data_IF_565669330558
#
_entry.id   IF_565669330558
#
_cell.length_a   1.000
_cell.length_b   1.000
_cell.length_c   1.000
_cell.angle_alpha   90.00
_cell.angle_beta   90.00
_cell.angle_gamma   90.00
#
_symmetry.space_group_name_H-M   'P 1'
#
loop_
_entity.id
_entity.type
_entity.pdbx_description
1 polymer ?
#
# COMPACT_ATOMS: atom_id res chain seq x y z
N UNK A 1 -5.09 -24.08 13.50
CA UNK A 1 -5.18 -22.83 14.16
C UNK A 1 -5.64 -23.07 15.61
N UNK A 2 -4.64 -21.95 16.49
CA UNK A 2 -4.82 -22.28 18.19
C UNK A 2 -5.22 -21.17 19.11
N UNK A 3 -6.08 -21.32 19.57
CA UNK A 3 -6.79 -19.71 20.64
C UNK A 3 -5.72 -20.36 21.85
N UNK A 4 -5.75 -19.11 22.34
CA UNK A 4 -4.69 -19.02 23.85
C UNK A 4 -3.93 -20.31 23.93
N UNK A 5 -3.45 -20.38 23.46
CA UNK A 5 -2.68 -22.19 23.59
C UNK A 5 -2.86 -22.79 23.18
N UNK A 6 -4.04 -23.17 22.96
CA UNK A 6 -4.78 -24.62 22.59
C UNK A 6 -5.51 -24.86 21.40
N UNK A 7 -5.36 -26.13 20.99
CA UNK A 7 -5.58 -26.49 19.18
C UNK A 7 -7.26 -26.65 19.04
N UNK A 8 -7.42 -25.47 18.54
CA UNK A 8 -8.85 -25.41 18.40
C UNK A 8 -9.13 -26.02 16.97
N UNK A 9 -9.34 -26.22 16.19
CA UNK A 9 -9.01 -27.16 14.69
C UNK A 9 -8.62 -27.85 14.19
N UNK A 10 -8.80 -29.04 13.56
CA UNK A 10 -7.72 -29.63 12.62
C UNK A 10 -7.67 -29.01 11.93
N UNK A 11 -6.36 -29.75 11.18
CA UNK A 11 -5.80 -29.21 9.70
C UNK A 11 -6.89 -28.95 8.90
N UNK A 12 -6.68 -27.57 8.39
CA UNK A 12 -7.94 -26.99 7.14
C UNK A 12 -6.90 -27.16 5.55
N UNK A 13 -7.38 -27.81 4.84
CA UNK A 13 -7.03 -28.80 3.12
C UNK A 13 -7.82 -27.65 2.51
N UNK A 14 -8.96 -27.15 2.69
CA UNK A 14 -10.24 -27.25 1.74
C UNK A 14 -10.44 -25.42 1.74
N UNK A 15 -9.99 -24.59 2.57
CA UNK A 15 -10.25 -23.36 3.25
C UNK A 15 -8.69 -22.62 3.38
N UNK A 16 -9.02 -20.96 3.20
CA UNK A 16 -7.87 -20.46 3.87
C UNK A 16 -7.89 -19.26 4.60
N UNK A 17 -9.33 -19.63 5.34
CA UNK A 17 -9.91 -19.02 6.34
C UNK A 17 -10.39 -19.96 7.41
N UNK A 18 -10.57 -19.73 8.57
CA UNK A 18 -11.60 -20.52 9.96
C UNK A 18 -12.38 -19.31 10.50
N UNK A 19 -13.50 -19.67 10.69
CA UNK A 19 -14.71 -18.91 11.61
C UNK A 19 -14.39 -19.34 12.85
N UNK A 20 -14.00 -18.82 13.85
CA UNK A 20 -13.84 -19.28 15.78
C UNK A 20 -15.04 -18.64 16.03
N UNK A 21 -16.33 -19.63 16.10
CA UNK A 21 -17.71 -19.08 16.80
C UNK A 21 -17.63 -18.57 17.79
N UNK A 22 -17.02 -19.25 19.12
CA UNK A 22 -16.73 -19.17 20.34
C UNK A 22 -15.48 -18.09 20.50
N UNK A 23 -15.25 -17.53 19.71
CA UNK A 23 -14.14 -16.32 19.57
C UNK A 23 -14.63 -15.23 21.05
N UNK A 24 -13.53 -14.12 21.42
CA UNK A 24 -14.00 -13.65 21.92
C UNK A 24 -12.64 -12.31 22.01
N UNK A 25 -12.91 -11.20 21.91
CA UNK A 25 -12.00 -9.90 22.07
C UNK A 25 -10.66 -9.73 22.62
N UNK A 26 -10.42 -10.70 23.57
CA UNK A 26 -9.33 -10.74 24.71
C UNK A 26 -8.72 -12.27 23.98
N UNK A 27 -8.70 -12.98 22.94
CA UNK A 27 -8.26 -14.08 22.65
C UNK A 27 -7.28 -13.48 21.90
N UNK A 28 -5.97 -14.69 22.34
CA UNK A 28 -4.83 -14.60 21.27
C UNK A 28 -4.73 -15.82 20.69
N UNK A 29 -4.05 -15.43 18.90
CA UNK A 29 -4.54 -16.68 17.86
C UNK A 29 -3.10 -16.70 17.51
N UNK A 30 -2.56 -18.38 16.92
CA UNK A 30 -1.81 -18.78 16.19
C UNK A 30 -1.82 -19.70 15.32
N UNK A 31 -1.35 -19.19 13.78
CA UNK A 31 -1.74 -20.68 12.73
C UNK A 31 -0.07 -21.17 12.88
N UNK A 32 -0.33 -22.58 12.55
CA UNK A 32 1.15 -23.52 12.44
C UNK A 32 0.66 -24.17 11.37
N UNK A 33 1.39 -23.75 10.25
CA UNK A 33 1.55 -24.53 8.58
C UNK A 33 1.93 -25.74 9.17
N UNK A 34 1.26 -26.97 8.21
CA UNK A 34 1.36 -28.44 8.45
C UNK A 34 1.83 -28.83 6.65
N UNK A 35 2.65 -29.33 6.97
CA UNK A 35 3.31 -30.21 6.03
C UNK A 35 3.42 -31.72 5.93
N UNK A 36 2.74 -32.80 5.30
CA UNK A 36 2.40 -33.87 5.90
C UNK A 36 1.64 -33.73 7.20
N UNK A 37 2.55 -34.58 8.07
CA UNK A 37 1.62 -35.08 9.13
C UNK A 37 2.59 -34.05 10.50
N UNK A 38 3.70 -33.51 9.90
CA UNK A 38 4.35 -32.47 11.07
C UNK A 38 4.29 -31.04 10.64
N UNK A 39 3.83 -30.47 12.10
CA UNK A 39 3.77 -28.96 12.55
C UNK A 39 5.01 -28.51 11.78
N UNK A 40 5.23 -27.55 10.94
CA UNK A 40 6.16 -26.79 10.32
C UNK A 40 6.64 -25.86 11.41
N UNK A 41 6.79 -24.46 10.75
CA UNK A 41 7.02 -23.32 11.60
C UNK A 41 5.72 -22.99 12.16
N UNK A 42 5.62 -22.29 13.81
CA UNK A 42 4.96 -21.67 14.02
C UNK A 42 4.40 -20.27 13.81
N UNK A 43 3.62 -19.68 13.34
CA UNK A 43 3.17 -18.15 13.08
C UNK A 43 3.80 -17.29 14.45
N UNK A 44 4.08 -16.02 13.94
CA UNK A 44 3.41 -15.32 15.21
C UNK A 44 2.11 -15.49 15.91
N UNK A 45 2.17 -15.03 17.20
CA UNK A 45 0.65 -14.69 18.17
C UNK A 45 -0.24 -13.08 17.69
N UNK A 46 -1.42 -13.25 17.32
CA UNK A 46 -2.00 -12.27 16.80
C UNK A 46 -3.16 -12.19 17.53
N UNK A 47 -3.43 -11.16 18.44
CA UNK A 47 -4.42 -10.74 18.94
C UNK A 47 -5.45 -9.95 18.35
N UNK A 48 -7.17 -10.37 19.03
CA UNK A 48 -8.39 -9.83 18.17
C UNK A 48 -8.03 -8.65 17.67
N UNK A 49 -8.60 -8.54 16.63
CA UNK A 49 -8.69 -6.63 16.55
C UNK A 49 -10.38 -6.42 16.57
N UNK A 50 -10.59 -5.75 17.49
CA UNK A 50 -12.04 -5.52 18.11
C UNK A 50 -12.93 -4.68 17.44
N UNK A 51 -12.61 -4.51 15.92
CA UNK A 51 -13.12 -3.69 15.09
C UNK A 51 -13.34 -4.48 13.86
N UNK A 52 -14.33 -4.72 12.77
CA UNK A 52 -14.18 -5.08 11.41
C UNK A 52 -13.50 -4.06 10.72
N UNK A 53 -12.50 -3.68 10.63
CA UNK A 53 -11.33 -3.10 10.07
C UNK A 53 -10.36 -2.40 10.89
N UNK A 54 -8.98 -2.55 9.69
CA UNK A 54 -7.55 -2.06 10.34
C UNK A 54 -7.62 -0.49 10.07
N UNK A 55 -7.54 0.75 11.12
CA UNK A 55 -7.59 2.10 10.65
C UNK A 55 -5.95 2.22 10.97
N UNK A 56 -5.44 3.03 9.47
CA UNK A 56 -4.32 3.00 9.31
C UNK A 56 -4.03 4.35 9.10
N UNK A 57 -3.11 5.36 10.38
CA UNK A 57 -3.09 6.76 9.74
C UNK A 57 -2.29 6.89 9.01
N UNK A 58 -2.64 8.31 8.03
CA UNK A 58 -1.69 8.47 6.22
C UNK A 58 -1.18 9.43 6.85
N UNK A 59 0.06 9.64 6.34
CA UNK A 59 0.37 11.34 5.96
C UNK A 59 0.15 12.82 4.94
N UNK A 60 -1.31 12.55 5.01
CA UNK A 60 -1.70 13.42 3.90
C UNK A 60 -0.96 14.59 4.03
N UNK A 61 -0.57 14.89 1.98
CA UNK A 61 0.11 15.49 1.69
C UNK A 61 -0.71 17.08 1.80
N UNK A 62 -0.20 18.28 1.81
CA UNK A 62 -0.49 19.76 1.83
C UNK A 62 -1.48 19.16 0.39
N UNK A 63 -2.20 21.09 0.13
CA UNK A 63 -3.12 21.55 -0.82
C UNK A 63 -2.12 21.58 -1.75
N UNK A 64 -2.73 21.17 -3.14
CA UNK A 64 -1.77 21.38 -4.46
C UNK A 64 -2.43 22.84 -4.45
N UNK A 65 -1.78 23.79 -5.19
CA UNK A 65 -2.24 25.05 -5.33
C UNK A 65 -1.92 25.31 -6.92
N UNK A 66 -3.01 25.57 -7.66
CA UNK A 66 -2.73 26.41 -8.99
C UNK A 66 -2.47 26.99 -9.43
N UNK A 67 -1.72 27.77 -10.90
CA UNK A 67 -1.15 28.94 -11.03
C UNK A 67 -2.38 29.85 -11.26
N UNK A 68 -3.62 29.87 -11.00
CA UNK A 68 -4.76 30.68 -11.01
C UNK A 68 -4.90 31.37 -9.02
N UNK A 69 -4.33 30.53 -8.05
CA UNK A 69 -4.33 30.24 -6.78
C UNK A 69 -5.69 29.74 -6.06
N UNK A 70 -6.26 28.51 -7.14
CA UNK A 70 -7.28 27.68 -6.36
C UNK A 70 -6.30 26.22 -5.59
N UNK A 71 -6.99 26.29 -4.28
CA UNK A 71 -6.43 24.92 -3.62
C UNK A 71 -7.12 23.89 -3.71
N UNK A 72 -6.57 22.70 -3.85
CA UNK A 72 -7.21 21.37 -4.38
C UNK A 72 -6.73 20.20 -3.30
N UNK A 73 -7.09 19.71 -1.67
CA UNK A 73 -6.83 18.77 -1.09
C UNK A 73 -6.89 17.23 -1.92
N UNK A 74 -5.16 17.19 -2.03
CA UNK A 74 -5.07 15.48 -1.94
C UNK A 74 -5.78 14.91 -1.01
N UNK A 75 -6.77 13.78 -2.05
CA UNK A 75 -7.46 12.61 -1.89
C UNK A 75 -6.74 11.05 -1.73
N UNK A 76 -6.71 10.26 -0.89
CA UNK A 76 -6.22 8.85 -1.10
C UNK A 76 -7.32 8.15 -2.39
N UNK A 77 -6.65 8.17 -2.90
CA UNK A 77 -6.98 7.05 -4.73
C UNK A 77 -7.03 5.61 -4.30
N UNK A 78 -6.62 5.09 -5.11
CA UNK A 78 -6.28 3.72 -5.53
C UNK A 78 -5.59 3.15 -4.66
N UNK A 79 -5.22 2.12 -4.37
CA UNK A 79 -4.10 1.09 -3.42
C UNK A 79 -3.50 -0.21 -3.79
N UNK A 80 -2.34 -0.64 -4.10
CA UNK A 80 -2.11 -2.25 -4.04
C UNK A 80 -1.41 -2.74 -2.84
N UNK A 81 -1.03 -3.95 -2.80
CA UNK A 81 -0.72 -4.09 -1.39
C UNK A 81 0.16 -5.31 -1.57
N UNK A 82 1.30 -5.48 -1.12
CA UNK A 82 2.85 -6.01 -1.56
C UNK A 82 3.83 -6.10 -0.29
N UNK A 83 4.48 -7.01 -0.20
CA UNK A 83 5.49 -7.46 0.73
C UNK A 83 6.61 -6.74 0.19
N UNK A 84 6.92 -5.38 0.41
CA UNK A 84 8.23 -4.40 -0.26
C UNK A 84 9.85 -4.61 1.00
N UNK A 85 9.65 -5.22 1.67
CA UNK A 85 11.15 -5.41 2.95
C UNK A 85 10.90 -7.16 2.68
N UNK A 86 10.25 -7.95 2.09
CA UNK A 86 10.67 -9.80 2.39
C UNK A 86 10.35 -9.79 3.59
N UNK A 87 9.30 -9.14 4.69
CA UNK A 87 9.47 -9.76 5.77
C UNK A 87 8.07 -10.92 6.22
N UNK A 88 7.22 -11.00 5.06
CA UNK A 88 6.07 -11.83 5.38
C UNK A 88 4.50 -11.23 5.62
N UNK A 89 5.21 -9.17 5.94
CA UNK A 89 3.89 -8.78 5.82
C UNK A 89 3.55 -7.83 4.75
N UNK A 90 2.15 -7.40 4.37
CA UNK A 90 2.35 -6.62 3.00
C UNK A 90 2.42 -4.76 3.33
N UNK A 91 2.72 -4.44 2.74
CA UNK A 91 2.77 -2.75 2.90
C UNK A 91 1.81 -2.85 2.24
N UNK A 92 0.86 -1.12 2.42
CA UNK A 92 -0.18 -0.11 1.19
C UNK A 92 0.86 0.12 0.01
N UNK A 93 0.57 0.83 -0.48
CA UNK A 93 0.95 1.44 -1.94
C UNK A 93 0.10 2.08 -1.87
N UNK A 94 -0.24 3.86 -1.90
CA UNK A 94 -1.06 4.14 -2.30
C UNK A 94 -1.01 5.46 -2.95
N UNK A 95 -1.82 5.93 -4.35
CA UNK A 95 -1.93 6.82 -5.07
C UNK A 95 -3.05 8.06 -3.98
N UNK A 96 -1.87 9.16 -4.50
CA UNK A 96 -2.67 10.70 -4.01
C UNK A 96 -3.01 11.16 -4.90
N UNK A 97 -4.42 11.91 -5.52
CA UNK A 97 -4.53 13.16 -6.25
C UNK A 97 -5.40 14.06 -5.99
N UNK A 98 -4.66 15.60 -6.54
CA UNK A 98 -5.28 16.57 -6.65
C UNK A 98 -5.60 17.07 -7.70
N UNK A 99 -7.35 17.24 -7.73
CA UNK A 99 -7.58 18.08 -9.29
C UNK A 99 -6.78 17.01 -9.87
N UNK A 100 -7.26 15.69 -9.87
CA UNK A 100 -7.18 14.67 -10.92
C UNK A 100 -7.91 15.33 -12.25
N UNK A 101 -7.45 14.84 -13.59
CA UNK A 101 -8.63 14.86 -14.82
C UNK A 101 -8.39 13.44 -15.84
N UNK A 102 -9.48 13.95 -16.07
CA UNK A 102 -9.71 12.37 -17.26
C UNK A 102 -8.94 13.06 -18.70
N UNK A 103 -9.58 12.60 -19.83
CA UNK A 103 -8.64 12.52 -20.73
C UNK A 103 -9.39 13.68 -21.72
N UNK A 104 -10.86 13.78 -21.61
CA UNK A 104 -11.44 14.89 -21.85
C UNK A 104 -11.55 16.08 -21.48
N UNK A 105 -10.80 16.44 -20.17
CA UNK A 105 -10.72 16.80 -19.16
C UNK A 105 -9.37 18.16 -19.47
N UNK A 106 -9.65 19.84 -19.81
CA UNK A 106 -8.01 20.37 -19.56
C UNK A 106 -7.63 20.99 -18.52
N UNK A 107 -6.40 21.43 -18.47
CA UNK A 107 -6.37 22.03 -17.56
C UNK A 107 -4.72 21.11 -16.61
N UNK A 108 -4.25 22.22 -15.61
CA UNK A 108 -2.81 21.47 -14.73
C UNK A 108 -3.59 20.95 -13.62
N UNK A 109 -3.17 19.63 -13.48
CA UNK A 109 -3.33 18.53 -12.18
C UNK A 109 -2.25 18.90 -10.93
N UNK A 110 -2.67 19.08 -9.90
CA UNK A 110 -1.45 18.31 -8.84
C UNK A 110 -0.54 17.17 -9.10
N UNK A 111 0.69 17.17 -8.56
CA UNK A 111 1.60 16.27 -8.88
C UNK A 111 1.12 14.89 -8.09
N UNK A 112 1.17 13.69 -8.90
CA UNK A 112 0.43 12.54 -8.57
C UNK A 112 1.63 12.00 -7.76
N UNK A 113 1.08 11.46 -6.42
CA UNK A 113 2.29 10.98 -5.61
C UNK A 113 2.06 9.24 -4.99
N UNK A 114 2.94 8.87 -4.80
CA UNK A 114 3.27 7.52 -4.24
C UNK A 114 3.46 7.10 -3.11
N UNK A 115 3.00 6.88 -2.05
CA UNK A 115 3.17 6.44 -0.82
C UNK A 115 3.18 4.90 -0.32
N UNK A 116 4.07 4.59 0.44
CA UNK A 116 4.08 3.19 0.87
C UNK A 116 4.52 3.56 2.48
N UNK A 117 2.82 2.53 2.82
CA UNK A 117 3.11 2.21 4.15
C UNK A 117 2.57 1.31 5.06
N UNK A 118 3.28 1.09 5.88
CA UNK A 118 3.27 -0.48 7.36
C UNK A 118 1.93 -0.35 7.91
N UNK A 119 1.18 -1.21 8.25
CA UNK A 119 -0.17 -1.33 8.30
C UNK A 119 -0.42 -0.31 9.91
N UNK A 120 0.94 -0.18 10.38
CA UNK A 120 0.82 0.11 12.12
C UNK A 120 0.52 2.15 11.67
N UNK A 121 0.91 2.01 9.83
CA UNK A 121 0.87 3.86 9.62
C UNK A 121 2.22 4.40 8.99
N UNK A 122 3.53 3.47 9.64
CA UNK A 122 4.81 3.94 9.39
C UNK A 122 4.84 4.05 8.16
N UNK A 123 5.00 5.44 7.25
CA UNK A 123 5.14 5.85 6.24
C UNK A 123 6.73 5.24 6.26
N UNK A 124 7.00 4.21 4.92
CA UNK A 124 8.38 3.96 3.84
C UNK A 124 9.50 5.09 3.13
N UNK A 125 8.21 6.18 2.59
CA UNK A 125 8.89 6.27 1.51
C UNK A 125 7.71 7.33 0.71
N UNK A 126 8.00 8.45 -0.34
CA UNK A 126 7.22 8.80 -0.99
C UNK A 126 7.87 9.23 -2.33
N UNK A 127 7.24 8.67 -3.34
CA UNK A 127 7.48 9.16 -5.14
C UNK A 127 6.48 10.15 -4.93
N UNK A 128 7.15 11.13 -5.61
CA UNK A 128 6.50 12.29 -6.35
C UNK A 128 6.54 12.38 -8.08
N UNK A 129 5.47 11.98 -9.06
CA UNK A 129 5.63 11.70 -10.26
C UNK A 129 6.00 12.70 -11.22
N UNK A 130 5.89 14.25 -10.33
CA UNK A 130 6.18 15.21 -10.78
C UNK A 130 5.86 16.49 -11.83
N UNK A 131 5.87 17.43 -12.21
CA UNK A 131 4.41 18.37 -12.83
C UNK A 131 4.77 17.78 -14.36
N UNK A 132 5.41 16.85 -15.14
CA UNK A 132 5.24 16.53 -16.24
C UNK A 132 4.66 15.08 -16.27
N UNK A 133 4.29 14.73 -15.37
CA UNK A 133 2.70 13.41 -15.45
C UNK A 133 1.82 14.20 -14.93
N UNK A 134 0.31 14.08 -16.00
CA UNK A 134 -0.90 14.47 -15.38
C UNK A 134 -1.22 13.45 -14.78
N UNK A 135 -1.62 13.89 -13.82
CA UNK A 135 -2.64 13.00 -12.28
C UNK A 135 -4.45 12.91 -13.27
N UNK A 136 -4.66 11.21 -12.86
CA UNK A 136 -5.72 11.31 -13.28
C UNK A 136 -6.00 9.33 -13.15
N UNK A 137 -7.04 8.67 -13.49
CA UNK A 137 -7.50 7.73 -13.48
C UNK A 137 -7.05 6.84 -14.50
N UNK A 138 -6.58 7.42 -15.52
CA UNK A 138 -5.90 7.02 -16.58
C UNK A 138 -4.77 7.16 -17.28
N UNK A 139 -3.97 8.04 -15.99
CA UNK A 139 -2.28 8.60 -16.62
C UNK A 139 -1.91 8.23 -15.25
N UNK A 140 -1.89 8.00 -14.39
CA UNK A 140 -1.47 7.18 -12.97
C UNK A 140 -1.71 6.10 -12.46
N UNK A 141 -1.29 5.42 -13.60
CA UNK A 141 -1.34 3.68 -12.99
C UNK A 141 -0.02 2.99 -12.64
N UNK A 142 -0.21 2.13 -11.81
CA UNK A 142 1.13 1.94 -11.30
C UNK A 142 1.07 0.24 -11.17
N UNK A 143 1.88 -1.07 -10.57
CA UNK A 143 1.73 -1.82 -10.18
C UNK A 143 2.71 -1.89 -9.46
N UNK A 144 2.60 -3.18 -8.46
CA UNK A 144 3.11 -3.60 -7.56
C UNK A 144 3.31 -5.45 -7.46
N UNK A 145 4.64 -6.01 -7.67
CA UNK A 145 4.67 -6.97 -7.77
C UNK A 145 6.00 -7.37 -7.50
N UNK A 146 6.43 -8.90 -6.72
CA UNK A 146 7.64 -9.44 -7.05
C UNK A 146 7.89 -9.56 -8.67
N UNK A 147 8.22 -8.67 -9.45
CA UNK A 147 8.95 -8.92 -10.94
C UNK A 147 9.89 -9.40 -11.03
N UNK A 148 11.33 -9.99 -9.85
CA UNK A 148 12.67 -10.64 -10.26
C UNK A 148 12.35 -11.73 -9.16
N UNK A 149 11.15 -12.28 -8.71
CA UNK A 149 11.49 -13.03 -7.77
C UNK A 149 12.20 -13.60 -6.80
N UNK A 150 12.78 -13.07 -5.85
CA UNK A 150 13.43 -12.75 -4.75
C UNK A 150 12.48 -12.69 -3.37
N UNK A 151 11.35 -12.47 -3.38
CA UNK A 151 10.49 -12.38 -2.15
C UNK A 151 10.42 -10.92 -2.08
N UNK A 152 10.57 -9.73 -2.52
CA UNK A 152 10.24 -8.68 -2.39
C UNK A 152 9.53 -7.90 -3.39
N UNK A 153 8.68 -7.12 -2.96
CA UNK A 153 8.07 -6.79 -4.21
C UNK A 153 8.63 -5.23 -4.75
N UNK A 154 8.41 -5.14 -6.04
CA UNK A 154 8.89 -3.89 -6.59
C UNK A 154 7.53 -2.74 -7.23
N UNK A 155 7.48 -1.99 -6.79
CA UNK A 155 7.10 -0.93 -7.39
C UNK A 155 6.79 -0.79 -9.32
N UNK A 156 6.62 -0.45 -10.11
CA UNK A 156 6.75 -0.25 -11.48
C UNK A 156 5.18 1.29 -12.15
N UNK A 157 5.78 1.71 -12.08
CA UNK A 157 5.11 3.23 -12.76
C UNK A 157 5.88 4.02 -13.37
N UNK A 158 5.10 4.75 -14.41
CA UNK A 158 5.98 5.99 -15.49
C UNK A 158 6.69 7.07 -14.32
N UNK A 159 7.10 7.81 -15.15
CA UNK A 159 8.50 8.81 -14.58
C UNK A 159 8.63 9.38 -15.95
N UNK A 160 9.02 11.15 -15.57
CA UNK A 160 9.19 11.99 -16.70
C UNK A 160 10.32 12.65 -16.16
N UNK A 161 10.77 13.46 -16.63
CA UNK A 161 11.43 14.38 -16.02
C UNK A 161 11.05 15.66 -14.86
N UNK A 162 11.61 15.92 -13.69
CA UNK A 162 11.23 16.35 -12.66
C UNK A 162 10.58 15.11 -11.79
N UNK A 163 10.41 14.01 -12.10
CA UNK A 163 10.08 13.20 -11.01
C UNK A 163 10.93 12.96 -10.01
N UNK A 164 10.30 12.96 -8.51
CA UNK A 164 11.32 12.13 -7.62
C UNK A 164 11.37 10.98 -7.04
N UNK A 165 12.17 10.62 -6.63
CA UNK A 165 12.02 9.12 -6.49
C UNK A 165 12.10 8.70 -4.81
N UNK A 166 11.53 8.17 -4.40
CA UNK A 166 11.08 6.99 -2.81
C UNK A 166 12.86 7.69 -1.84
N UNK A 167 13.93 8.22 -2.48
CA UNK A 167 15.31 8.41 -2.05
C UNK A 167 15.55 9.90 -1.82
N UNK A 168 14.37 10.77 -2.74
CA UNK A 168 14.51 12.30 -2.76
C UNK A 168 15.61 12.40 -4.07
N UNK A 169 16.15 11.36 -5.13
CA UNK A 169 16.78 11.50 -6.20
C UNK A 169 15.93 12.29 -7.25
N UNK A 170 16.09 13.38 -7.87
CA UNK A 170 15.45 13.46 -9.38
C UNK A 170 15.69 12.70 -10.24
N UNK A 171 14.73 12.15 -11.20
CA UNK A 171 14.64 11.56 -11.98
C UNK A 171 15.13 12.43 -13.62
N UNK A 172 16.16 12.89 -14.46
CA UNK A 172 15.87 13.46 -15.60
C UNK A 172 15.97 15.11 -15.32
N UNK A 173 15.44 16.23 -16.03
CA UNK A 173 15.93 17.19 -15.54
C UNK A 173 14.85 17.84 -14.83
N UNK A 174 15.75 18.19 -13.61
CA UNK A 174 14.54 18.82 -12.43
C UNK A 174 13.49 19.91 -12.86
N UNK A 175 14.32 21.01 -13.56
CA UNK A 175 13.50 22.21 -14.32
C UNK A 175 12.79 22.08 -15.13
N UNK A 176 12.48 20.88 -16.06
CA UNK A 176 11.84 20.91 -17.19
C UNK A 176 10.11 20.67 -16.78
N UNK A 177 9.05 21.84 -17.74
CA UNK A 177 8.16 21.95 -17.42
C UNK A 177 7.48 21.53 -18.75
N UNK A 178 6.94 20.65 -19.14
CA UNK A 178 5.83 20.32 -20.54
C UNK A 178 4.24 20.41 -20.65
N UNK A 179 3.95 21.12 -19.44
CA UNK A 179 2.71 20.89 -19.15
C UNK A 179 1.72 22.68 -20.20
#
# INVERSE_FOLDING_TARGET
VWRNGEKITDVITDSTNYLDKDGKPEDVYTIKAVKGNKAEKKGAEVKVVNAPYISIPLDKPENFVDPDGNSYPYTANDASVADLDGDGEYEIILRWDANGKDNSHKGITGECLLDAYKLDGTKLWRINLGRNIRSGSHYTQFMVYDFNNDGKAELVCKTADATVDGKGNVIGDKDADYR
#
